data_IF_645888453711
#
_entry.id   IF_645888453711
#
_cell.length_a   1.000
_cell.length_b   1.000
_cell.length_c   1.000
_cell.angle_alpha   90.00
_cell.angle_beta   90.00
_cell.angle_gamma   90.00
#
_symmetry.space_group_name_H-M   'P 1'
#
loop_
_entity.id
_entity.type
_entity.pdbx_description
1 polymer ?
#
# COMPACT_ATOMS: atom_id res chain seq x y z
N UNK A 1 13.42 -4.12 23.13
CA UNK A 1 13.53 -4.79 21.64
C UNK A 1 13.92 -5.37 20.98
N UNK A 2 14.27 -6.41 19.96
CA UNK A 2 15.00 -7.37 19.20
C UNK A 2 16.46 -6.97 18.51
N UNK A 3 17.35 -7.20 18.17
CA UNK A 3 18.39 -7.20 17.08
C UNK A 3 18.37 -7.74 16.31
N UNK A 4 18.64 -6.96 15.43
CA UNK A 4 18.76 -7.80 13.89
C UNK A 4 20.06 -6.83 13.30
N UNK A 5 20.79 -8.15 12.92
CA UNK A 5 22.36 -7.37 12.33
C UNK A 5 21.91 -7.49 10.42
N UNK A 6 22.22 -5.62 9.94
CA UNK A 6 22.24 -5.67 8.53
C UNK A 6 23.58 -4.84 7.80
N UNK A 7 23.13 -5.44 6.64
CA UNK A 7 24.07 -4.44 5.53
C UNK A 7 23.70 -3.07 5.47
N UNK A 8 24.29 -2.45 5.66
CA UNK A 8 24.04 -0.40 5.36
C UNK A 8 23.65 -0.62 3.45
N UNK A 9 24.64 -1.02 3.33
CA UNK A 9 24.42 -0.97 1.80
C UNK A 9 23.37 -1.85 1.30
N UNK A 10 22.49 -2.81 1.61
CA UNK A 10 21.57 -3.64 1.28
C UNK A 10 20.48 -2.73 1.56
N UNK A 11 20.09 -2.21 2.61
CA UNK A 11 19.09 -0.84 2.92
C UNK A 11 19.53 -0.02 2.12
N UNK A 12 20.59 0.72 1.89
CA UNK A 12 20.45 2.13 1.10
C UNK A 12 19.97 1.80 -0.55
N UNK A 13 20.26 0.59 -1.01
CA UNK A 13 20.29 0.21 -2.26
C UNK A 13 18.84 -0.03 -2.39
N UNK A 14 17.77 -0.81 -1.57
CA UNK A 14 16.36 -1.13 -1.84
C UNK A 14 15.45 -0.10 -0.79
N UNK A 15 15.82 1.36 -0.14
CA UNK A 15 14.67 1.63 0.44
C UNK A 15 15.50 3.15 0.57
N UNK A 16 14.82 4.24 -0.66
CA UNK A 16 14.87 5.62 -0.41
C UNK A 16 14.76 6.34 1.13
N UNK A 17 13.68 5.52 1.84
CA UNK A 17 13.62 6.02 3.48
C UNK A 17 14.89 5.88 4.13
N UNK A 18 15.23 4.39 4.00
CA UNK A 18 16.73 4.19 4.78
C UNK A 18 17.76 5.20 4.17
N UNK A 19 18.27 5.47 3.00
CA UNK A 19 18.82 6.32 2.18
C UNK A 19 18.82 7.62 2.83
N UNK A 20 17.34 8.38 3.27
CA UNK A 20 17.27 9.52 3.66
C UNK A 20 17.70 9.96 5.32
N UNK A 21 17.56 8.53 5.84
CA UNK A 21 17.87 8.57 7.34
C UNK A 21 18.99 8.15 7.41
N UNK A 22 20.14 7.58 6.51
CA UNK A 22 21.48 7.38 7.11
C UNK A 22 22.52 8.35 6.09
N UNK A 23 21.93 8.94 4.84
CA UNK A 23 22.92 9.89 4.70
C UNK A 23 22.66 11.34 4.34
N UNK A 24 21.04 11.65 5.20
CA UNK A 24 20.66 13.17 5.42
C UNK A 24 20.82 13.63 6.45
N UNK A 25 21.91 13.36 7.31
CA UNK A 25 22.67 14.40 8.16
C UNK A 25 22.30 14.03 9.37
N UNK A 26 21.13 12.74 9.84
CA UNK A 26 20.48 12.78 10.87
C UNK A 26 21.40 12.18 11.97
N UNK A 27 21.29 11.77 12.77
CA UNK A 27 22.10 11.32 14.14
C UNK A 27 22.77 9.61 13.88
N UNK A 28 21.92 9.48 13.10
CA UNK A 28 21.62 8.31 12.66
C UNK A 28 22.60 8.11 11.67
N UNK A 29 23.17 8.45 10.93
CA UNK A 29 24.08 8.90 10.10
C UNK A 29 26.06 8.08 10.54
N UNK A 30 25.95 7.75 11.50
CA UNK A 30 27.48 7.75 12.32
C UNK A 30 26.93 6.10 13.28
N UNK A 31 25.84 6.32 13.37
CA UNK A 31 25.30 5.36 14.36
C UNK A 31 25.66 3.74 14.44
N UNK A 32 25.60 3.08 15.34
CA UNK A 32 26.39 1.87 15.01
C UNK A 32 25.07 0.74 15.11
N UNK A 33 23.77 0.87 16.26
CA UNK A 33 22.88 0.73 16.49
C UNK A 33 21.18 2.08 16.02
N UNK A 34 20.42 1.17 15.27
CA UNK A 34 19.12 2.18 15.01
C UNK A 34 18.04 1.66 15.06
N UNK A 35 17.07 2.70 16.32
CA UNK A 35 16.12 2.09 16.83
C UNK A 35 14.82 2.22 15.67
N UNK A 36 14.02 1.34 15.37
CA UNK A 36 12.89 1.15 14.87
C UNK A 36 11.92 1.34 15.11
N UNK A 37 11.08 2.05 15.73
CA UNK A 37 10.01 2.56 16.75
C UNK A 37 8.44 1.97 15.62
N UNK A 38 7.79 1.68 16.74
CA UNK A 38 6.39 1.44 16.09
C UNK A 38 6.09 -0.20 15.01
N UNK A 39 7.17 -0.52 15.26
CA UNK A 39 6.89 -2.17 14.08
C UNK A 39 6.91 -3.42 15.18
N UNK A 40 6.02 -4.46 14.87
CA UNK A 40 6.34 -5.52 15.28
C UNK A 40 7.11 -6.08 14.85
N UNK A 41 8.01 -6.92 15.91
CA UNK A 41 9.04 -8.02 15.16
C UNK A 41 8.94 -8.33 14.09
N UNK A 42 7.56 -9.33 14.02
CA UNK A 42 7.66 -10.16 12.77
C UNK A 42 7.44 -9.22 11.24
N UNK A 43 6.57 -8.08 11.56
CA UNK A 43 6.26 -6.99 10.41
C UNK A 43 7.72 -6.92 9.49
N UNK A 44 8.71 -6.74 11.29
CA UNK A 44 10.06 -6.21 10.48
C UNK A 44 10.95 -7.09 9.81
N UNK A 45 10.68 -8.39 10.88
CA UNK A 45 11.42 -9.60 10.00
C UNK A 45 10.68 -9.94 8.30
N UNK A 46 9.80 -9.92 7.85
CA UNK A 46 9.36 -9.93 6.67
C UNK A 46 9.81 -8.36 5.97
N UNK A 47 10.01 -7.81 6.32
CA UNK A 47 10.33 -6.48 5.48
C UNK A 47 11.73 -6.62 5.05
N UNK A 48 12.68 -6.73 6.54
CA UNK A 48 13.86 -7.52 6.05
C UNK A 48 14.24 -8.74 5.26
N UNK A 49 13.96 -9.72 5.49
CA UNK A 49 13.76 -10.68 4.56
C UNK A 49 13.59 -10.08 3.18
N UNK A 50 12.56 -9.54 2.96
CA UNK A 50 12.12 -8.62 1.38
C UNK A 50 12.89 -7.92 0.70
N UNK A 51 13.98 -7.03 1.68
CA UNK A 51 15.23 -6.29 1.23
C UNK A 51 16.27 -7.02 0.52
N UNK A 52 16.59 -8.46 1.22
CA UNK A 52 17.69 -9.16 0.91
C UNK A 52 17.21 -9.94 -0.13
N UNK A 53 15.71 -10.87 -0.02
CA UNK A 53 15.57 -11.48 -1.29
C UNK A 53 14.49 -11.08 -2.69
N UNK A 54 14.21 -9.67 -2.25
CA UNK A 54 13.10 -9.17 -3.54
C UNK A 54 12.03 -9.91 -3.20
N UNK A 55 11.31 -10.67 -2.16
CA UNK A 55 10.19 -11.39 -1.91
C UNK A 55 9.95 -12.07 -0.71
N UNK A 56 8.65 -12.17 -0.21
CA UNK A 56 8.47 -12.81 0.59
C UNK A 56 7.08 -12.92 0.45
N UNK A 57 6.61 -14.25 1.27
CA UNK A 57 5.06 -14.52 1.56
C UNK A 57 4.17 -13.90 2.55
N UNK A 58 2.99 -13.04 2.19
CA UNK A 58 2.27 -12.29 3.20
C UNK A 58 1.36 -13.02 3.48
N UNK A 59 1.38 -13.10 4.68
CA UNK A 59 0.07 -13.68 5.46
C UNK A 59 -1.07 -12.31 6.10
N UNK A 60 -2.60 -12.90 5.37
CA UNK A 60 -3.70 -11.96 5.74
C UNK A 60 -3.44 -11.36 7.12
N UNK A 61 -2.98 -12.33 7.94
CA UNK A 61 -2.64 -11.73 9.47
C UNK A 61 -1.97 -10.61 9.42
N UNK A 62 -0.96 -10.10 8.79
CA UNK A 62 0.09 -9.42 8.97
C UNK A 62 0.18 -8.68 7.79
N UNK A 63 -0.79 -8.77 6.98
CA UNK A 63 -0.64 -7.97 5.29
C UNK A 63 -0.73 -6.51 5.58
N UNK A 64 -1.35 -6.05 6.50
CA UNK A 64 -2.30 -4.80 6.86
C UNK A 64 -0.89 -3.76 7.88
N UNK A 65 -0.13 -4.36 8.70
CA UNK A 65 0.87 -3.98 9.72
C UNK A 65 1.90 -3.90 8.35
N UNK A 66 2.17 -4.90 7.50
CA UNK A 66 3.30 -5.14 6.40
C UNK A 66 3.08 -4.10 5.56
N UNK A 67 1.83 -3.43 5.13
CA UNK A 67 1.72 -2.43 3.79
C UNK A 67 2.14 -1.00 4.85
N UNK A 68 1.16 -0.76 6.10
CA UNK A 68 2.22 0.26 6.47
C UNK A 68 4.11 0.64 6.96
N UNK A 69 4.25 -0.27 7.34
CA UNK A 69 6.01 -0.88 6.92
C UNK A 69 6.02 -0.60 5.83
N UNK A 70 5.75 -1.15 4.54
CA UNK A 70 6.25 -1.34 2.94
C UNK A 70 6.16 -0.04 2.72
N UNK A 71 5.21 1.20 3.03
CA UNK A 71 4.65 2.73 2.75
C UNK A 71 5.72 3.26 3.18
N UNK A 72 6.16 3.45 4.67
CA UNK A 72 6.82 4.17 5.39
C UNK A 72 8.14 4.04 4.95
N UNK A 73 8.55 2.61 4.46
CA UNK A 73 10.11 2.53 4.00
C UNK A 73 10.22 2.58 2.51
N UNK A 74 9.00 3.06 2.14
CA UNK A 74 9.36 2.91 0.42
C UNK A 74 9.62 1.96 -0.55
N UNK A 75 9.23 0.96 0.20
CA UNK A 75 9.14 -0.24 -0.40
C UNK A 75 8.43 -1.10 -1.08
N UNK A 76 8.22 -0.18 -2.38
CA UNK A 76 7.11 -0.51 -3.73
C UNK A 76 6.51 -1.60 -4.03
N UNK A 77 7.43 -2.68 -4.42
CA UNK A 77 7.46 -4.42 -4.17
C UNK A 77 6.91 -4.66 -3.11
N UNK A 78 7.08 -5.05 -2.29
CA UNK A 78 6.71 -5.18 -0.74
C UNK A 78 5.11 -4.54 -0.93
N UNK A 79 5.07 -3.45 -1.01
CA UNK A 79 3.73 -3.00 -0.82
C UNK A 79 2.41 -3.50 -1.69
N UNK A 80 2.97 -3.84 -2.87
CA UNK A 80 2.30 -4.67 -3.92
C UNK A 80 2.00 -5.61 -3.71
N UNK A 81 2.83 -6.74 -2.88
CA UNK A 81 2.69 -7.88 -2.64
C UNK A 81 1.49 -7.90 -1.33
N UNK A 82 1.54 -6.61 -0.63
CA UNK A 82 0.48 -6.55 0.65
C UNK A 82 -0.74 -6.41 -0.06
N UNK A 83 -0.73 -5.50 -1.11
CA UNK A 83 -1.96 -4.71 -1.47
C UNK A 83 -2.87 -6.34 -1.85
N UNK A 84 -2.07 -6.73 -3.15
CA UNK A 84 -2.42 -8.07 -3.52
C UNK A 84 -3.00 -8.75 -2.28
N UNK A 85 -2.41 -9.25 -1.54
CA UNK A 85 -2.76 -10.19 -0.77
C UNK A 85 -3.80 -9.72 0.65
N UNK A 86 -4.25 -8.52 0.83
CA UNK A 86 -5.41 -7.60 0.96
C UNK A 86 -6.17 -7.72 -0.02
N UNK A 87 -5.87 -7.62 -1.03
CA UNK A 87 -7.19 -7.72 -2.14
C UNK A 87 -7.93 -8.82 -2.49
N UNK A 88 -7.58 -9.72 -1.46
CA UNK A 88 -8.78 -11.11 -1.66
C UNK A 88 -9.57 -11.26 -0.67
N UNK A 89 -9.71 -10.60 0.33
CA UNK A 89 -10.63 -11.13 1.25
C UNK A 89 -11.74 -9.66 1.60
N UNK A 90 -11.38 -8.51 0.17
CA UNK A 90 -12.49 -7.38 0.31
C UNK A 90 -14.09 -7.94 0.24
N UNK A 91 -14.59 -7.32 0.81
CA UNK A 91 -16.02 -7.70 1.11
C UNK A 91 -16.49 -6.56 1.39
N UNK A 92 -17.98 -7.13 1.38
CA UNK A 92 -19.52 -6.04 1.28
C UNK A 92 -19.08 -5.62 3.25
N UNK A 93 -18.29 -6.30 3.76
CA UNK A 93 -18.39 -6.05 5.36
C UNK A 93 -17.12 -5.28 5.51
N UNK A 94 -15.89 -5.15 4.77
CA UNK A 94 -14.63 -4.87 5.24
C UNK A 94 -14.15 -3.68 3.98
N UNK A 95 -15.24 -3.72 2.75
CA UNK A 95 -14.65 -2.75 1.67
C UNK A 95 -14.19 -1.39 2.21
N UNK A 96 -15.48 -0.67 3.51
CA UNK A 96 -15.42 0.54 3.93
C UNK A 96 -13.73 0.65 4.64
N UNK A 97 -13.17 -0.09 5.10
CA UNK A 97 -11.97 -0.27 6.35
C UNK A 97 -10.88 -0.56 5.12
N UNK A 98 -10.98 -0.98 3.89
CA UNK A 98 -9.97 -1.28 2.97
C UNK A 98 -9.54 -0.45 1.99
N UNK A 99 -10.92 0.20 1.87
CA UNK A 99 -10.40 1.77 1.03
C UNK A 99 -9.55 2.83 1.96
N UNK A 100 -10.28 2.79 3.33
CA UNK A 100 -9.52 3.84 4.20
C UNK A 100 -7.76 3.54 4.57
N UNK A 101 -7.49 1.78 4.40
CA UNK A 101 -6.43 1.67 4.70
C UNK A 101 -5.63 2.15 3.27
N UNK A 102 -6.81 2.00 2.18
CA UNK A 102 -5.51 1.99 0.96
C UNK A 102 -5.62 3.94 0.90
N UNK A 103 -5.91 4.42 1.07
CA UNK A 103 -5.80 5.96 1.25
C UNK A 103 -4.64 6.28 2.13
N UNK A 104 -4.86 5.73 3.29
CA UNK A 104 -3.62 5.98 4.83
C UNK A 104 -2.33 5.77 3.79
N UNK A 105 -2.42 4.63 3.09
CA UNK A 105 -1.06 4.59 2.76
C UNK A 105 -0.91 4.29 1.88
N UNK A 106 -1.32 5.15 0.90
CA UNK A 106 -1.51 4.74 -0.68
C UNK A 106 -1.12 4.07 -1.71
N UNK A 107 -1.83 3.00 -1.19
CA UNK A 107 -2.11 1.32 -1.67
C UNK A 107 -2.72 1.20 -3.22
N UNK A 108 -2.31 2.09 -4.03
CA UNK A 108 -3.24 2.37 -5.06
C UNK A 108 -3.79 0.98 -5.55
N UNK A 109 -3.45 0.09 -5.73
CA UNK A 109 -4.27 -1.36 -6.25
C UNK A 109 -5.22 -1.90 -5.58
N UNK A 110 -5.02 -1.83 -4.17
CA UNK A 110 -5.72 -2.22 -3.53
C UNK A 110 -6.83 -1.49 -3.61
N UNK A 111 -6.68 0.28 -3.46
CA UNK A 111 -7.72 1.34 -3.93
C UNK A 111 -8.68 1.25 -4.69
N UNK A 112 -7.96 0.60 -6.10
CA UNK A 112 -8.70 0.29 -7.48
C UNK A 112 -9.28 -0.89 -7.31
N UNK A 113 -9.28 -1.82 -6.52
CA UNK A 113 -9.70 -3.02 -6.02
C UNK A 113 -10.97 -2.82 -5.38
N UNK A 114 -10.71 -1.99 -4.44
CA UNK A 114 -11.67 -1.72 -3.40
C UNK A 114 -12.93 -0.67 -4.30
N UNK A 115 -12.61 0.34 -5.01
CA UNK A 115 -13.16 0.93 -6.16
C UNK A 115 -14.52 0.00 -6.91
N UNK A 116 -13.78 -1.01 -7.69
CA UNK A 116 -14.63 -1.79 -8.63
C UNK A 116 -14.82 -2.45 -7.45
N UNK A 117 -14.90 -3.19 -6.26
CA UNK A 117 -15.72 -3.89 -5.96
C UNK A 117 -17.34 -2.77 -5.79
N UNK A 118 -16.91 -1.94 -5.54
CA UNK A 118 -17.83 -0.93 -4.66
C UNK A 118 -18.63 -0.29 -5.80
N UNK A 119 -18.54 -0.47 -7.24
CA UNK A 119 -18.85 -0.36 -8.31
C UNK A 119 -19.83 -2.28 -8.97
N UNK A 120 -18.98 -2.93 -8.21
CA UNK A 120 -20.06 -4.18 -8.59
C UNK A 120 -21.07 -4.52 -8.19
N UNK A 121 -20.93 -4.07 -6.76
CA UNK A 121 -21.78 -3.78 -5.66
C UNK A 121 -22.59 -3.14 -5.32
N UNK A 122 -22.66 -1.90 -6.05
CA UNK A 122 -23.66 -0.52 -5.77
C UNK A 122 -24.67 -0.56 -5.49
N UNK A 123 -25.26 -1.93 -6.01
CA UNK A 123 -26.91 -1.94 -5.56
C UNK A 123 -27.68 -2.16 -4.02
N UNK A 124 -26.12 -3.47 -3.33
CA UNK A 124 -26.04 -3.67 -2.11
C UNK A 124 -25.46 -2.51 -1.15
N UNK A 125 -24.37 -2.08 -1.76
CA UNK A 125 -23.60 -0.72 -1.42
C UNK A 125 -24.80 0.28 -0.75
N UNK A 126 -25.38 0.67 -1.79
CA UNK A 126 -26.13 2.24 -1.53
C UNK A 126 -27.31 1.87 -0.99
N UNK A 127 -27.84 0.52 -0.57
CA UNK A 127 -29.47 0.56 0.49
C UNK A 127 -28.51 -0.35 1.92
N UNK A 128 -27.15 0.17 2.21
CA UNK A 128 -26.39 -0.41 3.72
C UNK A 128 -26.76 0.78 3.97
N UNK A 129 -27.07 0.87 5.64
CA UNK A 129 -26.64 2.38 6.52
C UNK A 129 -25.12 2.74 6.54
N UNK A 130 -24.79 3.67 6.36
CA UNK A 130 -23.57 4.35 6.79
C UNK A 130 -22.69 4.12 5.74
N UNK A 131 -22.89 3.74 4.34
CA UNK A 131 -22.25 3.70 3.55
C UNK A 131 -21.99 5.17 2.52
N UNK A 132 -23.13 6.69 3.02
CA UNK A 132 -23.01 7.48 2.15
C UNK A 132 -21.99 7.99 1.71
N UNK A 133 -20.86 8.12 3.23
CA UNK A 133 -20.00 8.87 2.55
C UNK A 133 -18.68 8.03 2.06
N UNK A 134 -18.93 6.82 2.13
CA UNK A 134 -17.98 5.74 1.25
C UNK A 134 -18.16 6.14 -0.30
N UNK A 135 -19.21 6.14 -0.89
CA UNK A 135 -19.92 6.50 -1.95
C UNK A 135 -19.44 8.07 -2.25
N UNK A 136 -19.49 9.01 -1.73
CA UNK A 136 -19.35 10.52 -1.95
C UNK A 136 -18.19 10.80 -2.36
N UNK A 137 -17.16 9.67 -1.60
CA UNK A 137 -15.10 9.69 -1.98
C UNK A 137 -14.86 8.65 -2.82
N UNK A 138 -15.93 7.36 -3.01
CA UNK A 138 -15.22 7.22 -4.45
C UNK A 138 -16.09 7.42 -5.62
N UNK A 139 -17.18 8.35 -5.62
CA UNK A 139 -17.56 8.94 -6.98
C UNK A 139 -16.51 9.99 -7.52
N UNK A 140 -15.55 10.84 -7.36
CA UNK A 140 -14.67 11.61 -8.25
C UNK A 140 -13.78 10.25 -8.97
N UNK A 141 -13.20 9.37 -8.36
CA UNK A 141 -13.15 8.20 -9.10
C UNK A 141 -12.79 7.42 -9.83
N UNK A 142 -14.73 7.18 -9.59
CA UNK A 142 -15.50 6.74 -10.48
C UNK A 142 -15.39 7.55 -11.96
N UNK A 143 -15.68 8.69 -11.93
CA UNK A 143 -15.81 9.66 -13.08
C UNK A 143 -14.63 10.29 -13.42
N UNK A 144 -13.65 9.62 -12.69
CA UNK A 144 -12.13 9.91 -13.27
C UNK A 144 -11.64 8.90 -14.05
N UNK A 145 -12.09 7.57 -13.61
CA UNK A 145 -12.30 6.22 -14.58
C UNK A 145 -12.76 6.15 -15.70
N UNK A 146 -14.40 6.48 -15.42
CA UNK A 146 -15.43 6.77 -16.99
C UNK A 146 -14.96 7.91 -17.99
N UNK A 147 -14.58 8.91 -17.34
CA UNK A 147 -13.86 9.67 -18.28
C UNK A 147 -12.55 9.37 -19.07
N UNK A 148 -12.08 8.93 -18.32
CA UNK A 148 -10.61 7.91 -19.53
C UNK A 148 -11.37 6.54 -20.09
N UNK A 149 -12.32 6.30 -19.87
CA UNK A 149 -12.51 4.96 -20.25
C UNK A 149 -13.50 5.29 -22.02
N UNK A 150 -14.33 6.19 -21.24
CA UNK A 150 -15.63 6.84 -22.55
C UNK A 150 -15.07 7.73 -23.53
N UNK A 151 -13.80 8.21 -23.12
CA UNK A 151 -13.27 9.26 -24.22
C UNK A 151 -13.16 8.84 -26.05
N UNK A 152 -13.73 9.39 -26.48
CA UNK A 152 -13.60 9.22 -27.84
C UNK A 152 -11.70 8.96 -27.95
N UNK A 153 -11.09 7.54 -28.55
CA UNK A 153 -10.27 7.43 -29.34
C UNK A 153 -10.11 8.51 -30.56
N UNK A 154 -9.66 9.58 -30.49
CA UNK A 154 -9.16 10.57 -31.75
C UNK A 154 -8.51 9.52 -32.63
N UNK A 155 -8.84 8.60 -33.06
CA UNK A 155 -8.10 8.19 -34.25
C UNK A 155 -7.57 9.09 -34.85
N UNK A 156 -6.63 9.50 -35.39
CA UNK A 156 -6.33 10.58 -36.53
C UNK A 156 -6.23 10.14 -37.79
N UNK A 157 -7.46 10.43 -38.22
CA UNK A 157 -7.28 10.22 -39.61
C UNK A 157 -6.68 11.39 -40.22
N UNK A 158 -5.57 11.37 -40.27
CA UNK A 158 -4.64 12.76 -41.51
C UNK A 158 -4.93 12.33 -42.55
N UNK A 159 -5.30 13.10 -43.55
CA UNK A 159 -5.31 13.29 -44.82
C UNK A 159 -4.32 12.47 -45.69
#
# INVERSE_FOLDING_TARGET
GKRFYAHRIALLASSDAFRAMFDGGYREKDARDIEIPNIRWDVFELMMRFIYTGSVEVTNELAQDLLRAADQYLLEGLKRLCEYTIAQDVNLDNVSDMYDLSEAFHAMSLRHTCVLFILEQFDKICTRPGFSQLIQRVIPELRNFFAKALRPSHRSAQP
#
